data_IF_582331596452
#
_entry.id   IF_582331596452
#
_cell.length_a   1.000
_cell.length_b   1.000
_cell.length_c   1.000
_cell.angle_alpha   90.00
_cell.angle_beta   90.00
_cell.angle_gamma   90.00
#
_symmetry.space_group_name_H-M   'P 1'
#
loop_
_entity.id
_entity.type
_entity.pdbx_description
1 polymer ?
#
# COMPACT_ATOMS: atom_id res chain seq x y z
N UNK A 1 14.41 7.69 9.90
CA UNK A 1 13.82 8.07 8.66
C UNK A 1 12.42 7.14 8.82
N UNK A 2 11.10 7.38 8.68
CA UNK A 2 9.92 6.76 8.28
C UNK A 2 9.30 7.17 6.47
N UNK A 3 9.30 6.25 6.49
CA UNK A 3 8.18 5.62 4.93
C UNK A 3 7.10 4.70 4.83
N UNK A 4 6.39 5.11 3.86
CA UNK A 4 5.18 4.18 3.35
C UNK A 4 5.84 3.30 2.19
N UNK A 5 5.52 2.00 1.98
CA UNK A 5 5.36 1.21 1.63
C UNK A 5 4.61 0.51 0.64
N UNK A 6 3.99 0.60 -0.48
CA UNK A 6 2.88 -0.19 -1.01
C UNK A 6 2.98 -1.44 -1.34
N UNK A 7 2.55 -2.51 -1.50
CA UNK A 7 2.53 -3.26 -2.54
C UNK A 7 1.77 -3.25 -4.08
N UNK A 8 3.23 -3.65 -5.25
CA UNK A 8 2.82 -3.17 -6.49
C UNK A 8 2.15 -4.70 -6.75
N UNK A 9 1.07 -5.00 -6.82
CA UNK A 9 -0.05 -6.09 -7.70
C UNK A 9 0.82 -6.61 -8.70
N UNK A 10 1.04 -6.14 -9.70
CA UNK A 10 2.18 -6.66 -10.79
C UNK A 10 3.39 -7.30 -10.39
N UNK A 11 4.12 -6.49 -9.80
CA UNK A 11 6.16 -6.93 -9.36
C UNK A 11 5.79 -7.49 -8.25
N UNK A 12 4.76 -7.64 -7.16
CA UNK A 12 4.85 -8.05 -6.09
C UNK A 12 6.25 -7.29 -5.14
N UNK A 13 6.25 -6.56 -5.72
CA UNK A 13 7.24 -5.69 -5.29
C UNK A 13 6.74 -4.14 -4.04
N UNK A 14 7.51 -3.87 -3.43
CA UNK A 14 7.22 -3.00 -2.18
C UNK A 14 7.97 -1.47 -2.50
N UNK A 15 6.53 -0.69 -2.93
CA UNK A 15 6.87 0.81 -3.81
C UNK A 15 6.90 1.79 -2.70
N UNK A 16 7.71 2.45 -2.58
CA UNK A 16 7.56 3.82 -1.43
C UNK A 16 6.85 4.91 -2.23
N UNK A 17 5.43 5.07 -1.50
CA UNK A 17 4.70 6.39 -1.84
C UNK A 17 4.82 7.51 -0.94
N UNK A 18 5.01 7.56 0.07
CA UNK A 18 5.72 8.51 0.74
C UNK A 18 6.90 8.16 1.53
N UNK A 19 8.04 9.37 2.55
CA UNK A 19 8.72 9.65 3.19
C UNK A 19 9.19 10.81 3.69
N UNK A 20 9.56 10.38 5.01
CA UNK A 20 10.19 11.87 5.89
C UNK A 20 11.65 10.98 6.27
N UNK A 21 12.03 12.41 6.49
CA UNK A 21 13.46 12.12 7.26
C UNK A 21 14.56 11.88 6.25
N UNK A 22 15.57 11.87 6.60
CA UNK A 22 16.89 11.80 5.53
C UNK A 22 16.88 10.23 4.56
N UNK A 23 16.15 10.76 3.75
CA UNK A 23 16.14 9.28 2.64
C UNK A 23 17.75 9.14 1.99
N UNK A 24 18.72 9.85 1.25
CA UNK A 24 19.60 9.89 0.91
C UNK A 24 19.89 8.37 0.02
N UNK A 25 19.05 8.59 -0.95
CA UNK A 25 19.18 7.38 -1.92
C UNK A 25 18.54 5.70 -1.61
N UNK A 26 18.24 5.58 -0.12
CA UNK A 26 17.88 4.69 0.38
C UNK A 26 17.45 4.12 -0.45
N UNK A 27 15.77 4.49 -0.46
CA UNK A 27 14.36 3.57 -1.36
C UNK A 27 14.92 3.49 -3.05
N UNK A 28 15.62 4.50 -3.50
CA UNK A 28 16.22 3.63 -4.86
C UNK A 28 16.51 2.65 -5.39
N UNK A 29 18.40 2.51 -3.70
CA UNK A 29 18.81 1.45 -3.81
C UNK A 29 18.88 0.03 -3.29
N UNK A 30 17.53 -0.21 -2.46
CA UNK A 30 16.99 -1.31 -2.25
C UNK A 30 15.81 -1.60 -2.79
N UNK A 31 15.58 -3.02 -2.92
CA UNK A 31 14.91 -3.76 -3.31
C UNK A 31 14.15 -4.76 -2.84
N UNK A 32 12.59 -4.28 -2.27
CA UNK A 32 11.87 -5.17 -0.99
C UNK A 32 10.97 -5.80 -1.73
N UNK A 33 10.48 -7.12 -1.66
CA UNK A 33 9.29 -7.73 -2.31
C UNK A 33 8.41 -8.63 -1.10
N UNK A 34 7.57 -8.62 -1.82
CA UNK A 34 6.03 -9.25 -0.42
C UNK A 34 6.69 -10.62 -0.59
N UNK A 35 6.90 -11.24 -1.48
CA UNK A 35 7.31 -12.63 -0.99
C UNK A 35 8.05 -13.16 -0.17
N UNK A 36 8.51 -14.40 0.01
CA UNK A 36 9.16 -15.49 0.28
C UNK A 36 10.68 -15.55 0.03
N UNK A 37 11.12 -14.80 -0.56
CA UNK A 37 12.36 -14.47 -1.34
C UNK A 37 13.45 -13.99 -0.34
N UNK A 38 14.79 -13.80 -0.60
CA UNK A 38 15.84 -13.28 -0.18
C UNK A 38 15.43 -11.54 0.03
N UNK A 39 14.97 -11.05 -0.53
CA UNK A 39 14.13 -9.46 -0.82
C UNK A 39 13.39 -8.98 0.09
N UNK A 40 12.02 -9.86 0.72
CA UNK A 40 11.60 -9.99 1.79
C UNK A 40 11.74 -10.83 3.04
N UNK A 41 12.53 -11.33 3.42
CA UNK A 41 13.11 -11.94 4.38
C UNK A 41 13.32 -10.58 5.50
N UNK A 42 13.28 -9.03 5.45
CA UNK A 42 13.46 -8.38 6.09
C UNK A 42 12.43 -7.66 6.61
N UNK A 43 12.28 -6.71 7.77
CA UNK A 43 11.08 -6.51 8.33
C UNK A 43 10.12 -5.82 7.95
N UNK A 44 10.09 -5.17 6.54
CA UNK A 44 9.06 -4.85 5.55
C UNK A 44 8.33 -6.10 5.03
N UNK A 45 9.52 -6.92 4.43
CA UNK A 45 8.42 -7.88 3.58
C UNK A 45 7.93 -9.03 4.48
N UNK A 46 8.02 -8.79 5.49
CA UNK A 46 7.80 -9.96 6.65
C UNK A 46 6.46 -9.69 7.42
N UNK A 47 6.54 -8.02 7.65
CA UNK A 47 5.25 -7.78 8.09
C UNK A 47 3.92 -7.41 7.28
N UNK A 48 4.77 -7.38 5.72
CA UNK A 48 3.55 -7.34 5.01
C UNK A 48 3.23 -8.95 4.90
N UNK A 49 4.02 -9.78 5.03
CA UNK A 49 3.36 -11.14 4.90
C UNK A 49 2.70 -11.98 6.01
N UNK A 50 3.04 -11.58 7.28
CA UNK A 50 2.73 -12.12 8.21
C UNK A 50 1.98 -11.63 8.99
N UNK A 51 1.13 -10.45 8.74
CA UNK A 51 0.16 -9.38 9.03
C UNK A 51 0.65 -9.10 10.77
N UNK A 52 1.63 -8.85 10.93
CA UNK A 52 2.10 -8.13 12.26
C UNK A 52 3.18 -7.30 12.32
N UNK A 53 3.73 -6.44 13.38
CA UNK A 53 4.35 -5.67 12.79
C UNK A 53 6.21 -6.87 13.27
N UNK A 54 7.11 -6.05 12.82
CA UNK A 54 8.18 -6.37 12.99
C UNK A 54 10.01 -5.52 13.49
N UNK A 55 10.17 -5.88 14.61
CA UNK A 55 11.18 -4.91 15.20
C UNK A 55 12.82 -5.60 14.95
N UNK A 56 13.43 -4.57 14.70
CA UNK A 56 14.95 -5.21 14.80
C UNK A 56 15.51 -3.81 15.24
N UNK A 57 15.88 -4.07 16.65
CA UNK A 57 16.52 -3.10 17.65
C UNK A 57 18.12 -3.41 17.36
N UNK A 58 19.06 -4.02 16.88
CA UNK A 58 20.04 -3.86 16.55
C UNK A 58 20.82 -4.74 14.96
N UNK A 59 20.42 -3.98 13.93
CA UNK A 59 20.71 -3.65 12.76
C UNK A 59 22.31 -4.71 12.53
N UNK A 60 23.08 -4.17 13.08
CA UNK A 60 24.57 -4.91 12.59
C UNK A 60 24.73 -6.31 13.20
N UNK A 61 23.73 -6.25 14.17
CA UNK A 61 23.36 -8.27 14.71
C UNK A 61 22.59 -8.78 13.90
N UNK A 62 21.57 -8.42 13.54
CA UNK A 62 20.06 -9.39 13.73
C UNK A 62 20.49 -9.76 11.84
N UNK A 63 20.24 -10.74 11.76
CA UNK A 63 20.31 -12.03 10.94
C UNK A 63 19.03 -11.60 9.66
N UNK A 64 18.31 -10.65 10.34
CA UNK A 64 16.74 -10.91 9.00
C UNK A 64 17.61 -9.52 8.37
N UNK A 65 18.59 -8.45 8.84
CA UNK A 65 18.79 -7.27 8.29
C UNK A 65 20.12 -8.13 7.09
N UNK A 66 20.36 -9.05 6.87
CA UNK A 66 21.74 -9.41 6.43
C UNK A 66 21.80 -9.05 4.82
N UNK A 67 21.01 -8.81 4.16
CA UNK A 67 19.97 -8.26 2.46
C UNK A 67 20.39 -6.27 2.85
N UNK A 68 20.02 -5.75 4.05
CA UNK A 68 20.05 -4.10 3.99
C UNK A 68 21.05 -4.00 5.16
N UNK A 69 21.46 -4.23 5.36
CA UNK A 69 22.05 -3.91 6.40
C UNK A 69 23.75 -2.70 6.57
N UNK A 70 24.39 -3.51 5.11
CA UNK A 70 25.16 -2.43 4.34
C UNK A 70 24.96 -0.99 3.77
N UNK A 71 23.51 -1.25 3.07
CA UNK A 71 23.36 0.37 2.98
C UNK A 71 22.45 0.70 4.24
N UNK A 72 21.85 0.15 5.06
CA UNK A 72 21.03 0.95 6.46
C UNK A 72 22.59 1.75 7.16
N UNK A 73 23.30 0.89 7.32
CA UNK A 73 24.58 1.25 8.59
C UNK A 73 25.41 2.35 7.92
N UNK A 74 25.58 2.30 6.53
CA UNK A 74 25.69 3.70 5.54
C UNK A 74 25.24 4.61 5.88
N UNK A 75 23.94 5.04 6.45
CA UNK A 75 23.50 5.65 6.35
C UNK A 75 22.97 6.14 8.12
N UNK A 76 23.99 5.39 9.05
CA UNK A 76 23.42 5.32 10.84
C UNK A 76 22.98 4.72 11.47
N UNK A 77 21.61 3.77 10.38
CA UNK A 77 20.44 3.51 11.18
C UNK A 77 20.79 2.50 11.67
N UNK A 78 20.39 2.14 13.04
CA UNK A 78 20.65 1.17 13.84
C UNK A 78 19.84 0.43 14.46
N UNK A 79 18.53 0.93 13.88
CA UNK A 79 17.48 0.05 14.34
C UNK A 79 16.37 0.46 13.35
N UNK A 80 15.26 -0.67 13.33
CA UNK A 80 14.22 -0.56 12.48
C UNK A 80 13.10 -1.25 12.60
N UNK A 81 11.70 -0.68 12.66
CA UNK A 81 10.62 -1.21 12.62
C UNK A 81 9.81 -1.24 11.33
N UNK A 82 8.54 -1.92 11.29
CA UNK A 82 7.92 -1.99 10.19
C UNK A 82 6.40 -2.13 10.91
N UNK A 83 5.51 -1.67 10.57
CA UNK A 83 4.33 -2.16 10.77
C UNK A 83 3.17 -2.31 9.62
N UNK A 84 1.88 -3.19 9.41
CA UNK A 84 1.39 -3.32 8.14
C UNK A 84 0.30 -2.50 8.28
N UNK A 85 0.37 -1.92 7.02
CA UNK A 85 -0.81 -1.05 6.60
C UNK A 85 -1.99 -1.92 5.89
N UNK A 86 -3.11 -2.12 6.46
CA UNK A 86 -4.45 -3.17 5.90
C UNK A 86 -5.55 -2.14 5.30
N UNK A 87 -6.25 -2.46 4.19
CA UNK A 87 -7.22 -1.84 3.99
C UNK A 87 -8.34 -3.10 3.34
N UNK A 88 -9.51 -3.45 3.61
CA UNK A 88 -10.36 -4.33 3.64
C UNK A 88 -9.95 -5.94 4.48
N UNK A 89 -9.61 -5.73 5.47
CA UNK A 89 -8.90 -6.70 6.41
C UNK A 89 -7.44 -7.78 5.06
N UNK A 90 -6.60 -6.44 4.27
CA UNK A 90 -6.07 -7.11 3.76
C UNK A 90 -4.85 -6.53 3.85
N UNK A 91 -3.66 -6.75 4.17
CA UNK A 91 -2.12 -6.05 3.77
C UNK A 91 -1.65 -5.93 2.73
N UNK A 92 -1.89 -4.40 2.36
CA UNK A 92 -1.74 -3.46 0.95
C UNK A 92 0.25 -3.15 1.31
N UNK A 93 0.89 -2.77 2.50
CA UNK A 93 2.00 -2.31 2.62
C UNK A 93 2.39 -1.87 3.98
N UNK A 94 3.22 -1.45 4.19
CA UNK A 94 3.77 -1.42 5.48
C UNK A 94 4.31 0.32 5.72
N UNK A 95 4.13 1.26 7.01
CA UNK A 95 4.80 1.78 7.58
C UNK A 95 5.70 1.38 8.35
N UNK A 96 7.21 1.92 7.92
CA UNK A 96 8.49 1.60 7.87
C UNK A 96 9.62 2.30 8.59
N UNK A 97 10.14 2.48 9.80
CA UNK A 97 10.50 3.35 10.27
C UNK A 97 12.44 2.91 10.58
N UNK A 98 13.09 3.86 10.73
CA UNK A 98 15.02 3.48 10.75
C UNK A 98 14.92 4.75 12.02
N UNK A 99 15.75 4.34 12.95
CA UNK A 99 16.74 5.31 13.94
C UNK A 99 18.27 5.50 13.99
N UNK A 100 18.68 6.28 14.28
CA UNK A 100 20.38 5.91 14.68
C UNK A 100 20.78 5.58 15.90
N UNK A 101 19.93 5.37 16.83
CA UNK A 101 19.98 4.58 18.19
C UNK A 101 19.56 3.26 17.95
N UNK A 102 20.49 2.24 18.49
CA UNK A 102 19.93 0.99 18.91
C UNK A 102 18.87 0.86 20.39
N UNK A 103 18.14 -0.41 19.93
CA UNK A 103 17.19 -0.79 20.86
C UNK A 103 16.07 0.52 21.75
N UNK A 104 15.52 1.31 20.25
CA UNK A 104 14.84 2.56 20.10
C UNK A 104 13.59 1.86 20.26
N UNK A 105 12.91 1.17 19.45
CA UNK A 105 11.58 0.30 19.58
C UNK A 105 11.26 -0.34 20.77
N UNK A 106 11.27 -0.09 22.00
CA UNK A 106 10.62 -0.71 23.23
C UNK A 106 8.83 -1.16 22.98
N UNK A 107 8.64 -2.26 23.75
CA UNK A 107 7.46 -2.15 24.17
C UNK A 107 5.81 -1.00 23.76
N UNK A 108 6.91 0.34 24.58
CA UNK A 108 5.78 1.30 24.38
C UNK A 108 5.67 2.27 23.31
N UNK A 109 7.04 2.64 22.43
CA UNK A 109 7.04 2.95 21.38
C UNK A 109 6.38 2.23 19.86
N UNK A 110 6.53 0.31 20.29
CA UNK A 110 5.65 -0.41 19.39
C UNK A 110 4.41 -0.10 19.61
N UNK A 111 3.56 -0.29 20.80
CA UNK A 111 2.51 -0.01 20.83
C UNK A 111 1.53 1.21 20.31
N UNK A 112 2.55 2.42 20.47
CA UNK A 112 2.32 3.45 19.83
C UNK A 112 2.04 3.61 18.26
N UNK A 113 3.31 3.26 17.55
CA UNK A 113 3.25 2.87 16.39
C UNK A 113 2.16 2.10 15.75
N UNK A 114 2.29 1.36 16.30
CA UNK A 114 1.39 0.11 15.93
C UNK A 114 -0.06 0.52 15.67
N UNK A 115 -0.91 1.40 16.90
CA UNK A 115 -1.96 2.49 16.71
C UNK A 115 -1.64 3.41 16.09
N UNK A 116 -0.97 4.22 15.65
CA UNK A 116 -0.39 4.99 14.65
C UNK A 116 -0.69 4.00 13.13
N UNK A 117 -0.20 2.92 12.79
CA UNK A 117 -0.54 2.24 11.67
C UNK A 117 -1.72 2.15 11.50
N UNK A 118 -2.67 1.55 12.62
CA UNK A 118 -3.94 1.59 12.30
C UNK A 118 -4.65 2.37 12.06
N UNK A 119 -4.44 3.58 12.61
CA UNK A 119 -4.96 5.16 12.08
C UNK A 119 -4.93 5.29 10.48
N UNK A 120 -3.76 4.79 10.30
CA UNK A 120 -3.21 5.32 8.85
C UNK A 120 -4.25 4.07 7.55
N UNK A 121 -4.07 3.07 8.39
CA UNK A 121 -4.47 1.66 7.89
C UNK A 121 -6.37 2.49 7.57
N UNK A 122 -6.74 2.78 8.92
CA UNK A 122 -8.28 3.56 8.47
C UNK A 122 -8.63 4.35 7.94
N UNK A 123 -7.48 5.43 7.68
CA UNK A 123 -7.41 6.54 6.49
C UNK A 123 -8.44 6.19 5.21
N UNK A 124 -6.63 5.14 4.74
CA UNK A 124 -6.74 4.58 3.63
C UNK A 124 -7.82 4.19 3.01
N UNK A 125 -8.54 2.91 4.29
CA UNK A 125 -9.62 2.32 3.75
C UNK A 125 -11.17 3.58 3.52
N UNK A 126 -10.86 4.19 4.45
CA UNK A 126 -11.82 5.36 4.14
C UNK A 126 -12.18 6.14 2.85
N UNK A 127 -10.66 6.70 2.09
CA UNK A 127 -10.22 6.87 0.79
C UNK A 127 -10.89 5.90 -0.37
N UNK A 128 -10.61 5.03 -0.21
CA UNK A 128 -10.82 3.78 -0.96
C UNK A 128 -11.88 3.18 -1.51
N UNK A 129 -12.80 3.65 -0.19
CA UNK A 129 -14.31 3.16 0.04
C UNK A 129 -14.87 4.19 -0.74
N UNK A 130 -14.25 5.71 -0.58
CA UNK A 130 -14.87 6.96 -1.07
C UNK A 130 -14.98 6.84 -2.52
N UNK A 131 -13.58 6.35 -3.19
CA UNK A 131 -13.29 5.75 -4.59
C UNK A 131 -14.25 5.03 -5.31
N UNK A 132 -14.53 3.84 -4.72
CA UNK A 132 -15.03 3.07 -5.23
C UNK A 132 -16.68 3.27 -5.53
N UNK A 133 -17.40 4.14 -4.44
CA UNK A 133 -18.26 4.63 -4.31
C UNK A 133 -18.78 6.05 -5.20
N UNK A 134 -17.57 6.86 -5.93
CA UNK A 134 -17.54 7.36 -6.82
C UNK A 134 -17.58 6.61 -8.42
N UNK A 135 -16.54 6.04 -8.57
CA UNK A 135 -16.77 5.08 -9.59
C UNK A 135 -18.26 4.02 -9.97
N UNK A 136 -18.63 4.23 -9.06
CA UNK A 136 -20.01 2.77 -9.33
C UNK A 136 -21.35 4.14 -9.50
N UNK A 137 -21.18 4.86 -9.12
CA UNK A 137 -22.58 6.30 -8.97
C UNK A 137 -21.66 6.84 -10.53
N UNK A 138 -21.02 6.71 -11.16
CA UNK A 138 -20.56 7.24 -12.21
C UNK A 138 -20.77 6.49 -13.50
N UNK A 139 -20.46 4.78 -13.08
CA UNK A 139 -20.92 3.77 -14.10
C UNK A 139 -21.99 3.76 -13.62
N UNK A 140 -23.14 4.13 -12.82
CA UNK A 140 -24.55 3.86 -12.97
C UNK A 140 -25.04 4.83 -13.91
N UNK A 141 -24.19 6.42 -14.01
CA UNK A 141 -24.70 6.99 -14.45
C UNK A 141 -24.73 7.12 -16.15
N UNK A 142 -23.95 6.81 -16.33
CA UNK A 142 -23.28 6.55 -17.94
C UNK A 142 -24.32 4.74 -18.76
N UNK A 143 -24.42 4.01 -17.86
CA UNK A 143 -25.36 3.32 -18.41
C UNK A 143 -26.87 3.42 -18.79
N UNK A 144 -26.85 4.37 -17.64
CA UNK A 144 -28.38 4.72 -17.41
C UNK A 144 -28.56 5.46 -19.27
N UNK A 145 -27.63 6.36 -19.17
CA UNK A 145 -27.99 6.91 -20.70
C UNK A 145 -27.52 6.74 -21.72
N UNK A 146 -26.37 5.09 -21.72
CA UNK A 146 -26.33 4.33 -22.93
C UNK A 146 -28.02 3.33 -23.31
N UNK A 147 -28.68 2.96 -21.66
CA UNK A 147 -29.54 2.60 -21.88
C UNK A 147 -31.20 3.85 -22.57
N UNK A 148 -31.03 4.88 -21.88
CA UNK A 148 -32.11 6.13 -22.75
C UNK A 148 -31.77 6.12 -24.46
N UNK A 149 -29.93 6.43 -24.56
CA UNK A 149 -29.80 6.53 -25.94
C UNK A 149 -29.85 4.69 -27.16
N UNK A 150 -29.91 3.92 -26.63
CA UNK A 150 -30.20 2.70 -26.74
C UNK A 150 -31.59 2.58 -27.50
N UNK A 151 -32.24 2.88 -26.12
CA UNK A 151 -33.81 2.98 -25.71
C UNK A 151 -35.04 3.53 -27.14
N UNK A 152 -33.94 4.79 -27.28
CA UNK A 152 -34.54 5.78 -28.10
C UNK A 152 -33.79 5.76 -29.82
N UNK A 153 -32.79 5.60 -30.08
CA UNK A 153 -32.44 4.78 -31.60
C UNK A 153 -33.75 3.70 -31.83
N UNK A 154 -34.03 2.68 -31.25
CA UNK A 154 -34.80 1.38 -31.38
C UNK A 154 -36.27 2.25 -31.68
N UNK A 155 -36.77 3.36 -30.91
CA UNK A 155 -38.08 3.65 -30.99
C UNK A 155 -38.20 4.32 -32.48
N UNK A 156 -36.93 5.27 -32.77
CA UNK A 156 -37.07 5.88 -33.65
C UNK A 156 -36.85 4.80 -34.87
N UNK A 157 -36.21 4.27 -35.06
CA UNK A 157 -36.29 2.83 -36.19
C UNK A 157 -37.97 2.46 -36.62
N UNK A 158 -38.81 1.44 -35.40
CA UNK A 158 -39.91 1.20 -35.04
C UNK A 158 -40.88 2.64 -35.95
N UNK A 159 -40.55 3.67 -35.57
CA UNK A 159 -41.18 4.45 -36.26
C UNK A 159 -41.29 5.23 -37.62
N UNK A 160 -39.99 4.22 -38.13
CA UNK A 160 -40.07 4.92 -40.05
C UNK A 160 -40.82 3.42 -40.57
N UNK A 161 -41.09 2.37 -39.77
CA UNK A 161 -41.64 1.31 -40.81
C UNK A 161 -43.19 1.44 -40.31
N UNK A 162 -43.67 2.24 -39.34
CA UNK A 162 -45.34 2.65 -39.56
C UNK A 162 -45.54 3.67 -40.53
N UNK A 163 -44.67 4.26 -41.48
CA UNK A 163 -45.05 5.40 -42.16
C UNK A 163 -44.96 4.76 -44.02
N UNK A 164 -44.71 3.73 -43.92
CA UNK A 164 -44.66 3.34 -45.63
C UNK A 164 -45.61 1.81 -45.50
N UNK A 165 -46.98 2.17 -44.63
CA UNK A 165 -48.00 1.34 -45.16
C UNK A 165 -49.10 1.84 -45.07
N UNK A 166 -48.99 3.15 -45.20
CA UNK A 166 -51.08 3.89 -45.57
C UNK A 166 -50.60 4.63 -46.85
#
# INVERSE_FOLDING_TARGET
>A
MAWIGIVDSASEKVVSVAHAGIEADYLSRISISAKNVPEGCGPTGTAIREDRHVVCNDIERDPCMASWRYEALRRNYLSSASFPLRVDGATIGALNLYATEKNVFDDEEVRLLDELASDVSFALELIEKDRRRREAEEALLLSKQDWEDTFNTITDMITIHDKDFN
#
